data_IF_009605522120
#
_entry.id   IF_009605522120
#
_cell.length_a   1.000
_cell.length_b   1.000
_cell.length_c   1.000
_cell.angle_alpha   90.00
_cell.angle_beta   90.00
_cell.angle_gamma   90.00
#
_symmetry.space_group_name_H-M   'P 1'
#
loop_
_entity.id
_entity.type
_entity.pdbx_description
1 polymer ?
#
# COMPACT_ATOMS: atom_id res chain seq x y z
N UNK A 1 -23.46 48.72 -11.74
CA UNK A 1 -22.96 48.20 -10.32
C UNK A 1 -21.85 47.47 -10.15
N UNK A 2 -20.24 48.44 -9.75
CA UNK A 2 -19.22 47.65 -10.13
C UNK A 2 -18.46 48.11 -8.70
N UNK A 3 -18.61 47.24 -7.88
CA UNK A 3 -17.91 47.49 -6.77
C UNK A 3 -16.44 47.61 -6.23
N UNK A 4 -16.26 48.90 -6.74
CA UNK A 4 -14.54 49.09 -6.20
C UNK A 4 -14.18 48.89 -4.73
N UNK A 5 -13.86 47.74 -4.46
CA UNK A 5 -12.94 47.58 -3.35
C UNK A 5 -11.64 48.73 -2.99
N UNK A 6 -11.80 49.66 -2.22
CA UNK A 6 -10.67 50.48 -1.49
C UNK A 6 -10.79 49.34 -0.41
N UNK A 7 -9.52 48.86 -0.52
CA UNK A 7 -8.76 48.11 0.75
C UNK A 7 -7.82 49.62 1.35
N UNK A 8 -8.20 49.91 2.69
CA UNK A 8 -7.25 50.74 3.54
C UNK A 8 -6.19 50.10 4.00
N UNK A 9 -5.03 50.09 3.67
CA UNK A 9 -4.15 49.92 4.45
C UNK A 9 -3.96 50.58 5.80
N UNK A 10 -4.39 49.64 6.80
CA UNK A 10 -4.15 51.07 8.75
C UNK A 10 -2.12 50.02 9.01
N UNK A 11 -1.61 50.74 9.09
CA UNK A 11 -0.42 50.62 9.29
C UNK A 11 -0.34 50.50 10.84
N UNK A 12 0.33 50.10 11.33
CA UNK A 12 1.46 49.57 12.28
C UNK A 12 1.40 48.12 12.81
N UNK A 13 2.27 47.20 12.32
CA UNK A 13 2.98 46.19 13.13
C UNK A 13 4.41 46.31 13.16
N UNK A 14 5.47 46.83 14.70
CA UNK A 14 6.47 46.75 14.44
C UNK A 14 7.23 45.98 13.98
N UNK A 15 7.92 45.79 13.34
CA UNK A 15 8.91 44.52 12.91
C UNK A 15 9.39 44.04 13.72
N UNK A 16 8.81 42.72 14.40
CA UNK A 16 9.28 41.93 15.10
C UNK A 16 9.49 40.80 14.18
N UNK A 17 10.41 40.03 14.53
CA UNK A 17 11.60 38.83 13.94
C UNK A 17 10.19 37.75 13.19
N UNK A 18 10.32 37.29 11.64
CA UNK A 18 9.11 36.84 11.61
C UNK A 18 9.14 35.53 12.17
N UNK A 19 8.12 35.21 13.18
CA UNK A 19 8.06 34.01 13.97
C UNK A 19 8.84 32.38 13.77
N UNK A 20 8.95 31.63 14.06
CA UNK A 20 9.41 30.64 13.53
C UNK A 20 7.56 29.63 13.02
N UNK A 21 7.51 29.44 12.24
CA UNK A 21 6.43 28.77 11.87
C UNK A 21 6.37 27.48 12.56
N UNK A 22 5.07 27.45 13.72
CA UNK A 22 4.64 26.31 14.11
C UNK A 22 4.10 24.97 13.16
N UNK A 23 4.12 24.02 13.29
CA UNK A 23 3.44 22.97 12.31
C UNK A 23 2.80 21.57 13.23
N UNK A 24 1.91 21.40 13.11
CA UNK A 24 1.06 20.19 13.58
C UNK A 24 1.11 19.03 12.73
N UNK A 25 1.34 18.19 12.93
CA UNK A 25 1.09 16.62 11.77
C UNK A 25 0.62 15.70 12.43
N UNK A 26 -0.43 15.16 11.41
CA UNK A 26 -1.28 14.35 12.13
C UNK A 26 -0.59 12.90 11.45
N UNK A 27 -0.44 11.86 12.82
CA UNK A 27 0.06 10.68 11.90
C UNK A 27 1.98 10.62 12.12
N UNK A 28 2.75 9.94 12.91
CA UNK A 28 4.25 9.66 12.50
C UNK A 28 4.68 8.35 11.81
N UNK A 29 3.62 8.34 10.60
CA UNK A 29 4.06 7.43 9.07
C UNK A 29 5.20 7.76 8.26
N UNK A 30 6.10 7.27 7.71
CA UNK A 30 6.72 7.47 6.66
C UNK A 30 7.04 9.12 6.36
N UNK A 31 5.91 9.39 5.40
CA UNK A 31 5.27 10.97 4.58
C UNK A 31 5.36 11.72 5.62
N UNK A 32 5.17 11.62 7.24
CA UNK A 32 4.39 12.84 8.42
C UNK A 32 6.30 12.64 8.30
N UNK A 33 7.33 11.82 8.87
CA UNK A 33 8.32 11.77 9.38
C UNK A 33 9.34 12.70 8.00
N UNK A 34 9.09 12.38 6.88
CA UNK A 34 9.80 13.08 5.67
C UNK A 34 9.54 14.46 5.71
N UNK A 35 8.30 14.65 5.62
CA UNK A 35 8.07 16.35 5.48
C UNK A 35 8.14 16.83 7.11
N UNK A 36 8.54 16.44 8.14
CA UNK A 36 8.53 17.02 9.39
C UNK A 36 10.30 17.35 9.08
N UNK A 37 11.47 16.05 8.68
CA UNK A 37 12.87 16.19 8.13
C UNK A 37 12.87 17.46 7.18
N UNK A 38 12.42 17.52 6.43
CA UNK A 38 11.99 18.36 4.95
C UNK A 38 12.01 19.75 5.55
N UNK A 39 10.85 19.94 6.55
CA UNK A 39 10.56 21.53 6.32
C UNK A 39 11.85 22.22 7.92
N UNK A 40 11.90 20.97 8.35
CA UNK A 40 13.50 20.99 9.69
C UNK A 40 14.45 21.56 8.53
N UNK A 41 14.72 21.04 7.34
CA UNK A 41 16.19 21.22 6.74
C UNK A 41 15.90 22.87 6.18
N UNK A 42 14.67 23.10 5.73
CA UNK A 42 14.80 24.08 4.81
C UNK A 42 14.97 25.52 4.96
N UNK A 43 14.92 25.50 6.34
CA UNK A 43 15.31 26.48 7.17
C UNK A 43 16.14 26.39 8.51
N UNK A 44 17.19 25.72 7.96
CA UNK A 44 18.09 24.88 9.98
C UNK A 44 18.02 27.03 10.59
N UNK A 45 18.38 27.65 10.32
CA UNK A 45 18.46 28.96 10.89
C UNK A 45 17.65 29.37 12.00
N UNK A 46 16.47 29.28 11.18
CA UNK A 46 15.19 30.13 12.04
C UNK A 46 13.70 28.84 12.62
N UNK A 47 14.95 27.68 12.26
CA UNK A 47 14.08 26.06 13.34
C UNK A 47 12.58 26.43 13.14
N UNK A 48 12.12 25.24 12.56
CA UNK A 48 11.00 25.11 12.81
C UNK A 48 10.05 24.68 13.93
N UNK A 49 8.88 25.52 14.70
CA UNK A 49 8.53 24.12 15.97
C UNK A 49 7.19 23.51 15.40
N UNK A 50 8.19 21.78 15.47
CA UNK A 50 7.50 21.12 14.79
C UNK A 50 6.73 19.86 15.68
N UNK A 51 5.79 19.72 15.92
CA UNK A 51 4.68 19.00 16.77
C UNK A 51 4.29 17.89 15.90
N UNK A 52 4.25 16.38 16.38
CA UNK A 52 3.72 15.07 15.64
C UNK A 52 2.94 14.29 16.39
N UNK A 53 1.48 14.06 16.28
CA UNK A 53 0.68 13.34 16.87
C UNK A 53 0.23 11.99 16.51
N UNK A 54 0.67 11.37 16.95
CA UNK A 54 0.27 9.82 16.72
C UNK A 54 -0.46 8.94 17.04
N UNK A 55 -1.67 8.37 16.90
CA UNK A 55 -2.16 7.57 17.99
C UNK A 55 -2.15 6.05 17.88
N UNK A 56 -1.48 5.72 17.73
CA UNK A 56 0.03 4.58 17.91
C UNK A 56 0.56 4.73 19.32
N UNK A 57 1.41 3.50 19.51
CA UNK A 57 2.30 3.93 21.21
C UNK A 57 3.98 3.49 20.04
N UNK A 58 3.81 3.75 18.80
CA UNK A 58 4.84 3.25 17.68
C UNK A 58 4.64 4.42 16.90
N UNK A 59 5.77 4.86 16.43
CA UNK A 59 6.04 5.73 14.71
C UNK A 59 6.04 4.72 13.75
N UNK A 60 6.18 5.00 12.66
CA UNK A 60 6.32 3.78 11.09
C UNK A 60 5.07 3.99 10.47
N UNK A 61 3.68 3.83 11.25
CA UNK A 61 2.40 3.93 10.90
C UNK A 61 2.34 2.41 10.55
N UNK A 62 1.90 2.48 8.96
CA UNK A 62 2.46 0.74 8.30
C UNK A 62 3.29 0.39 8.25
N UNK A 63 4.16 0.57 8.62
CA UNK A 63 5.66 0.43 9.24
C UNK A 63 6.09 0.02 10.56
N UNK A 64 5.62 -1.34 10.90
CA UNK A 64 5.69 -1.82 12.17
C UNK A 64 5.94 -3.25 12.21
N UNK A 65 6.87 -3.67 12.97
CA UNK A 65 7.10 -4.87 13.44
C UNK A 65 6.56 -5.41 14.81
N UNK A 66 6.34 -6.70 15.19
CA UNK A 66 5.93 -7.64 16.62
C UNK A 66 6.82 -8.57 17.28
N UNK A 67 7.63 -8.52 18.04
CA UNK A 67 8.53 -10.00 18.70
C UNK A 67 7.58 -11.16 18.68
N UNK A 68 7.51 -11.68 18.29
CA UNK A 68 7.04 -13.12 18.14
C UNK A 68 8.13 -14.57 18.46
N UNK A 69 7.81 -15.16 19.58
CA UNK A 69 9.10 -16.55 19.53
C UNK A 69 9.70 -16.11 19.51
N UNK A 70 10.19 -14.96 20.21
CA UNK A 70 11.96 -14.78 19.79
C UNK A 70 12.44 -14.46 18.64
N UNK A 71 11.61 -14.35 17.24
CA UNK A 71 11.49 -13.23 16.20
C UNK A 71 11.18 -11.91 16.21
N UNK A 72 11.74 -11.73 15.00
CA UNK A 72 10.85 -9.96 14.64
C UNK A 72 10.06 -10.56 13.34
N UNK A 73 8.93 -10.09 13.50
CA UNK A 73 8.05 -10.14 12.55
C UNK A 73 7.25 -9.11 12.64
N UNK A 74 7.36 -8.64 10.79
CA UNK A 74 7.53 -7.28 10.04
C UNK A 74 5.25 -7.68 10.07
N UNK A 75 4.69 -7.08 10.46
CA UNK A 75 2.73 -6.56 10.99
C UNK A 75 2.76 -5.98 9.16
N UNK A 76 3.81 -5.24 8.69
CA UNK A 76 3.18 -4.36 7.80
C UNK A 76 4.50 -4.31 6.33
N UNK A 77 4.57 -3.46 5.82
CA UNK A 77 5.68 -3.06 4.93
C UNK A 77 6.89 -4.35 5.32
N UNK A 78 7.28 -5.36 4.38
CA UNK A 78 8.39 -6.20 4.92
C UNK A 78 9.70 -6.56 3.67
N UNK A 79 8.80 -5.60 1.95
CA UNK A 79 9.30 -6.22 1.00
C UNK A 79 9.83 -4.38 0.75
N UNK A 80 10.85 -4.29 0.18
CA UNK A 80 11.97 -2.92 -1.32
C UNK A 80 11.57 -4.03 -2.72
N UNK A 81 10.44 -3.25 -3.17
CA UNK A 81 10.11 -3.48 -4.55
C UNK A 81 11.61 -2.76 -5.42
N UNK A 82 11.84 -3.26 -6.51
CA UNK A 82 12.82 -2.60 -7.42
C UNK A 82 14.19 -2.49 -6.50
N UNK A 83 15.24 -3.08 -7.66
CA UNK A 83 16.79 -2.04 -7.24
C UNK A 83 17.49 -1.59 -8.72
N UNK A 84 18.33 -0.84 -8.22
CA UNK A 84 18.77 0.16 -9.28
C UNK A 84 18.85 -0.38 -10.74
N UNK A 85 18.51 -1.55 -10.89
CA UNK A 85 18.73 -2.39 -12.34
C UNK A 85 17.37 -1.54 -13.05
N UNK A 86 16.47 -1.64 -12.57
CA UNK A 86 14.78 -1.42 -13.16
C UNK A 86 14.36 -0.32 -12.92
N UNK A 87 13.95 -0.05 -11.44
CA UNK A 87 13.90 1.42 -11.44
C UNK A 87 14.75 2.17 -10.41
N UNK A 88 14.64 3.61 -10.32
CA UNK A 88 15.33 4.23 -9.03
C UNK A 88 14.64 4.06 -7.72
N UNK A 89 14.46 3.60 -6.90
CA UNK A 89 14.00 3.40 -5.73
C UNK A 89 14.51 4.42 -4.43
N UNK A 90 14.00 5.42 -4.30
CA UNK A 90 14.40 6.11 -3.10
C UNK A 90 14.72 5.11 -1.66
N UNK A 91 14.09 4.58 -1.01
CA UNK A 91 13.39 3.72 -0.30
C UNK A 91 15.09 2.88 -0.10
N UNK A 92 14.92 2.06 -1.17
CA UNK A 92 16.56 1.28 -1.57
C UNK A 92 17.74 1.80 -1.10
N UNK A 93 17.58 3.53 -2.04
CA UNK A 93 18.81 4.29 -1.14
C UNK A 93 18.89 4.19 0.07
N UNK A 94 17.79 4.59 0.46
CA UNK A 94 17.74 4.76 2.65
C UNK A 94 18.26 3.44 3.10
N UNK A 95 17.83 2.52 2.31
CA UNK A 95 17.89 1.18 3.37
C UNK A 95 19.80 0.99 3.17
N UNK A 96 20.64 1.06 1.90
CA UNK A 96 22.10 1.22 2.13
C UNK A 96 22.79 2.22 2.72
N UNK A 97 22.30 3.20 3.40
CA UNK A 97 22.47 4.58 4.26
C UNK A 97 22.29 3.84 5.37
N UNK A 98 21.27 3.25 5.83
CA UNK A 98 21.15 3.15 7.16
C UNK A 98 21.81 1.75 7.30
N UNK A 99 22.57 0.64 6.61
CA UNK A 99 22.69 -0.20 6.75
C UNK A 99 21.73 -1.83 6.93
N UNK A 100 20.90 -1.40 6.15
CA UNK A 100 19.52 -2.25 6.90
C UNK A 100 19.86 -4.07 5.99
N UNK A 101 19.17 -4.55 6.72
CA UNK A 101 19.72 -6.32 6.32
C UNK A 101 18.64 -6.51 5.96
N UNK A 102 18.80 -7.77 5.02
CA UNK A 102 18.00 -7.84 4.09
C UNK A 102 18.04 -9.14 3.33
N UNK A 103 17.12 -9.83 2.49
CA UNK A 103 17.23 -10.77 1.71
C UNK A 103 16.95 -10.65 0.47
N UNK A 104 17.50 -11.23 -1.06
CA UNK A 104 17.00 -11.09 -2.35
C UNK A 104 16.10 -12.21 -2.10
N UNK A 105 14.86 -11.74 -2.50
CA UNK A 105 13.54 -12.80 -2.58
C UNK A 105 13.41 -12.33 -4.11
N UNK A 106 13.08 -13.87 -5.11
CA UNK A 106 12.70 -13.97 -6.43
C UNK A 106 10.88 -14.11 -5.99
N UNK A 107 9.70 -13.44 -6.26
CA UNK A 107 8.91 -13.78 -6.02
C UNK A 107 8.10 -14.69 -7.43
N UNK A 108 8.92 -15.12 -8.18
CA UNK A 108 8.52 -15.64 -9.19
C UNK A 108 8.66 -16.94 -9.28
N UNK A 109 9.83 -16.78 -8.27
CA UNK A 109 10.68 -18.33 -8.06
C UNK A 109 10.04 -18.97 -6.66
N UNK A 110 9.12 -18.25 -6.15
CA UNK A 110 9.13 -18.77 -4.22
C UNK A 110 9.21 -20.46 -4.58
N UNK A 111 9.74 -20.87 -4.31
CA UNK A 111 9.87 -22.57 -4.26
C UNK A 111 9.04 -23.13 -2.83
N UNK A 112 8.87 -22.05 -1.87
CA UNK A 112 8.73 -22.06 -0.43
C UNK A 112 7.57 -21.70 0.23
N UNK A 113 6.52 -20.94 -0.43
CA UNK A 113 5.45 -20.83 0.25
C UNK A 113 4.52 -22.22 0.79
N UNK A 114 4.28 -22.14 2.23
CA UNK A 114 3.81 -23.01 2.88
C UNK A 114 2.44 -22.03 3.46
N UNK A 115 1.20 -22.47 3.21
CA UNK A 115 0.10 -22.36 3.95
C UNK A 115 -0.66 -22.97 4.91
N UNK A 116 -1.31 -22.84 6.06
CA UNK A 116 -1.79 -23.60 7.13
C UNK A 116 -2.86 -22.66 7.42
N UNK A 117 -3.70 -23.64 7.20
CA UNK A 117 -5.30 -23.29 8.30
C UNK A 117 -5.29 -23.26 9.29
N UNK A 118 -5.00 -22.41 9.61
CA UNK A 118 -5.26 -21.65 11.65
C UNK A 118 -7.31 -21.85 11.58
N UNK A 119 -8.47 -22.21 10.75
CA UNK A 119 -9.39 -21.96 11.08
C UNK A 119 -10.17 -23.00 10.82
N UNK A 120 -9.56 -24.30 11.13
CA UNK A 120 -10.33 -25.32 10.49
C UNK A 120 -12.00 -25.40 11.58
N UNK A 121 -12.96 -25.40 10.98
CA UNK A 121 -14.11 -25.51 11.71
C UNK A 121 -14.71 -26.40 12.55
N UNK A 122 -13.91 -27.09 12.99
CA UNK A 122 -13.94 -28.00 14.09
C UNK A 122 -12.72 -28.18 14.56
N UNK A 123 -12.07 -27.59 14.73
CA UNK A 123 -10.24 -27.70 15.24
C UNK A 123 -10.03 -28.84 15.03
N UNK A 124 -10.18 -29.82 14.70
CA UNK A 124 -9.47 -31.28 14.13
C UNK A 124 -8.15 -30.97 13.00
N UNK A 125 -8.32 -29.89 12.05
CA UNK A 125 -6.95 -29.51 11.58
C UNK A 125 -7.05 -28.54 11.59
N UNK A 126 -6.96 -27.73 12.65
CA UNK A 126 -6.41 -26.45 12.99
C UNK A 126 -4.95 -26.35 12.77
N UNK A 127 -4.08 -25.90 11.84
CA UNK A 127 -2.58 -26.56 11.73
C UNK A 127 -2.43 -27.18 10.62
N UNK A 128 -3.02 -27.39 9.34
CA UNK A 128 -2.53 -28.28 8.62
C UNK A 128 -1.99 -27.57 7.48
N UNK A 129 -1.29 -28.04 7.08
CA UNK A 129 -0.73 -27.64 5.76
C UNK A 129 -1.45 -27.90 4.63
N UNK A 130 -1.86 -26.92 3.97
CA UNK A 130 -2.94 -26.59 2.73
C UNK A 130 -2.34 -25.61 1.07
N UNK A 131 -0.99 -25.75 1.50
CA UNK A 131 0.00 -25.48 0.79
C UNK A 131 -0.71 -25.44 -0.65
N UNK A 132 -1.06 -26.78 -0.85
CA UNK A 132 -1.32 -27.40 -2.70
C UNK A 132 -2.49 -27.02 -2.68
N UNK A 133 -3.39 -27.18 -2.37
CA UNK A 133 -4.89 -26.63 -2.49
C UNK A 133 -5.17 -25.33 -2.79
N UNK A 134 -4.01 -24.62 -2.10
CA UNK A 134 -4.28 -23.07 -2.32
C UNK A 134 -3.71 -22.65 -3.40
N UNK A 135 -2.08 -23.58 -3.68
CA UNK A 135 -1.75 -22.84 -5.02
C UNK A 135 -2.78 -23.22 -6.09
N UNK A 136 -3.40 -25.01 -6.21
CA UNK A 136 -4.48 -25.11 -7.04
C UNK A 136 -5.41 -23.82 -7.29
N UNK A 137 -5.82 -23.42 -5.83
CA UNK A 137 -7.01 -22.65 -6.05
C UNK A 137 -6.76 -20.88 -6.78
N UNK A 138 -5.21 -20.85 -6.68
CA UNK A 138 -4.55 -19.51 -6.99
C UNK A 138 -4.28 -19.91 -8.10
N UNK A 139 -4.30 -20.86 -9.24
CA UNK A 139 -4.26 -21.11 -10.31
C UNK A 139 -5.28 -21.18 -11.22
N UNK A 140 -6.23 -21.44 -10.56
CA UNK A 140 -7.85 -21.48 -11.22
C UNK A 140 -8.00 -20.32 -11.07
N UNK A 141 -7.78 -18.98 -9.88
CA UNK A 141 -8.19 -17.76 -9.88
C UNK A 141 -7.34 -17.15 -11.04
N UNK A 142 -5.85 -17.32 -11.29
CA UNK A 142 -5.24 -16.56 -12.03
C UNK A 142 -5.78 -16.74 -13.57
N UNK A 143 -6.16 -18.06 -14.28
CA UNK A 143 -6.92 -18.18 -15.85
C UNK A 143 -7.94 -17.71 -15.85
N UNK A 144 -9.08 -17.21 -14.62
CA UNK A 144 -10.38 -16.61 -14.77
C UNK A 144 -10.14 -15.25 -14.72
N UNK A 145 -9.23 -15.11 -14.00
CA UNK A 145 -8.96 -12.95 -13.35
C UNK A 145 -8.21 -13.16 -15.22
N UNK A 146 -7.40 -13.56 -15.87
CA UNK A 146 -6.61 -13.33 -17.31
C UNK A 146 -7.67 -13.40 -18.64
N UNK A 147 -8.76 -14.76 -18.23
CA UNK A 147 -9.66 -14.35 -18.80
C UNK A 147 -10.63 -13.07 -18.87
N UNK A 148 -10.51 -12.15 -17.82
CA UNK A 148 -12.00 -11.18 -17.15
C UNK A 148 -10.47 -10.08 -17.87
N UNK A 149 -9.44 -9.99 -17.91
CA UNK A 149 -8.35 -9.14 -18.40
C UNK A 149 -8.74 -8.79 -20.08
N UNK A 150 -8.82 -10.19 -20.50
CA UNK A 150 -8.59 -10.10 -21.86
C UNK A 150 -9.92 -9.90 -22.02
N UNK A 151 -11.14 -9.77 -21.80
CA UNK A 151 -12.44 -9.67 -21.82
C UNK A 151 -12.51 -8.27 -21.73
N UNK A 152 -12.00 -7.50 -20.88
CA UNK A 152 -11.94 -6.08 -20.52
C UNK A 152 -11.28 -5.03 -22.03
N UNK A 153 -10.23 -5.46 -22.12
CA UNK A 153 -9.01 -5.16 -23.03
C UNK A 153 -9.85 -5.52 -24.29
N UNK A 154 -10.18 -6.64 -24.70
CA UNK A 154 -10.67 -6.65 -25.88
C UNK A 154 -11.94 -5.54 -26.33
N UNK A 155 -12.58 -4.60 -25.50
CA UNK A 155 -13.59 -3.43 -25.53
C UNK A 155 -14.98 -4.15 -25.88
N UNK A 156 -14.74 -5.24 -25.30
CA UNK A 156 -16.18 -5.93 -25.11
C UNK A 156 -16.92 -5.40 -23.99
N UNK A 157 -16.51 -4.90 -22.92
CA UNK A 157 -17.25 -4.74 -21.66
C UNK A 157 -17.33 -3.32 -21.98
N UNK A 158 -18.37 -2.44 -21.28
CA UNK A 158 -18.65 -0.91 -20.89
C UNK A 158 -17.89 -0.30 -19.65
N UNK A 159 -17.84 0.62 -19.60
CA UNK A 159 -17.00 0.85 -18.60
C UNK A 159 -17.53 1.26 -17.28
N UNK A 160 -19.08 0.81 -17.00
CA UNK A 160 -19.85 0.95 -15.51
C UNK A 160 -19.97 -0.60 -15.56
N UNK A 161 -19.31 -1.47 -15.71
CA UNK A 161 -19.03 -2.75 -14.97
C UNK A 161 -18.45 -3.48 -13.60
N UNK A 162 -18.82 -3.92 -12.71
CA UNK A 162 -18.11 -4.26 -11.55
C UNK A 162 -17.05 -5.24 -12.13
N UNK A 163 -15.75 -4.93 -11.12
CA UNK A 163 -14.83 -6.47 -11.17
C UNK A 163 -15.32 -7.53 -10.84
N UNK A 164 -16.38 -7.59 -10.36
CA UNK A 164 -16.99 -8.80 -9.51
C UNK A 164 -17.90 -9.59 -10.78
N UNK A 165 -18.54 -8.97 -11.35
CA UNK A 165 -19.57 -9.34 -12.67
C UNK A 165 -18.90 -10.20 -13.99
N UNK A 166 -17.79 -9.47 -14.16
CA UNK A 166 -16.58 -10.00 -15.12
C UNK A 166 -15.80 -11.23 -14.58
N UNK A 167 -15.35 -10.97 -13.40
CA UNK A 167 -14.95 -12.58 -13.38
C UNK A 167 -15.95 -13.52 -12.94
N UNK A 168 -17.14 -13.33 -12.63
CA UNK A 168 -18.20 -14.15 -12.43
C UNK A 168 -18.64 -14.75 -14.08
N UNK A 169 -18.90 -14.05 -15.09
CA UNK A 169 -18.58 -14.33 -16.33
C UNK A 169 -17.55 -15.06 -16.69
N UNK A 170 -16.31 -14.61 -16.52
CA UNK A 170 -15.58 -15.46 -16.63
C UNK A 170 -14.87 -16.91 -15.72
N UNK A 171 -15.84 -17.21 -15.02
CA UNK A 171 -15.80 -18.24 -14.18
C UNK A 171 -15.55 -18.59 -13.07
N UNK A 172 -15.25 -16.86 -12.34
CA UNK A 172 -14.95 -17.15 -10.79
C UNK A 172 -15.72 -16.74 -9.78
N UNK A 173 -16.41 -17.32 -9.26
CA UNK A 173 -17.44 -17.32 -8.01
C UNK A 173 -17.24 -18.01 -6.93
N UNK A 174 -16.98 -17.28 -5.39
CA UNK A 174 -15.93 -17.82 -4.76
C UNK A 174 -16.85 -18.73 -3.56
N UNK A 175 -17.11 -19.91 -3.11
CA UNK A 175 -17.95 -20.16 -2.70
C UNK A 175 -17.23 -20.84 -1.22
N UNK A 176 -16.34 -21.26 -1.12
CA UNK A 176 -15.04 -21.57 0.33
C UNK A 176 -14.46 -20.58 0.71
N UNK A 177 -14.00 -21.22 2.16
CA UNK A 177 -13.42 -19.47 2.09
C UNK A 177 -11.89 -19.74 1.75
N UNK A 178 -11.25 -20.76 1.29
CA UNK A 178 -10.11 -20.65 0.59
C UNK A 178 -10.48 -20.22 -0.82
N UNK A 179 -11.28 -19.58 -1.41
CA UNK A 179 -11.40 -19.25 -2.41
C UNK A 179 -11.72 -17.42 -2.08
N UNK A 180 -12.01 -17.59 -1.10
CA UNK A 180 -12.76 -15.67 -0.97
C UNK A 180 -11.39 -15.83 -0.08
N UNK A 181 -9.70 -16.45 0.56
CA UNK A 181 -9.13 -16.01 0.38
C UNK A 181 -8.12 -15.57 -0.59
N UNK A 182 -8.02 -16.35 -1.25
CA UNK A 182 -7.12 -16.65 -2.77
C UNK A 182 -7.64 -15.16 -3.30
N UNK A 183 -9.07 -15.02 -3.78
CA UNK A 183 -8.95 -13.76 -4.04
C UNK A 183 -9.01 -12.73 -3.71
N UNK A 184 -9.06 -12.23 -2.19
CA UNK A 184 -8.65 -11.37 -1.35
C UNK A 184 -7.41 -11.04 -1.19
N UNK A 185 -6.66 -12.26 -1.28
CA UNK A 185 -5.14 -12.36 -1.26
C UNK A 185 -4.17 -11.77 -2.76
N UNK A 186 -5.31 -12.30 -3.56
CA UNK A 186 -4.39 -11.80 -5.39
C UNK A 186 -5.02 -10.01 -5.80
N UNK A 187 -6.32 -9.93 -5.21
CA UNK A 187 -6.69 -8.53 -5.74
C UNK A 187 -6.26 -7.29 -4.73
N UNK A 188 -6.06 -7.70 -3.03
CA UNK A 188 -5.97 -6.80 -2.47
C UNK A 188 -4.28 -6.57 -2.16
N UNK A 189 -3.21 -7.63 -2.84
CA UNK A 189 -2.12 -7.43 -2.80
C UNK A 189 -1.48 -6.83 -4.21
N UNK A 190 -1.75 -7.01 -5.44
CA UNK A 190 -2.10 -6.38 -6.63
C UNK A 190 -2.86 -5.08 -7.24
N UNK A 191 -4.05 -4.90 -6.51
CA UNK A 191 -4.82 -3.75 -7.03
C UNK A 191 -5.02 -2.86 -6.00
N UNK A 192 -4.66 -3.24 -4.68
CA UNK A 192 -4.82 -2.09 -3.78
C UNK A 192 -5.95 -1.22 -3.51
N UNK A 193 -7.39 -1.69 -4.17
CA UNK A 193 -8.44 -1.14 -3.36
C UNK A 193 -9.65 -2.67 -3.42
N UNK A 194 -10.41 -2.21 -2.70
CA UNK A 194 -11.70 -3.49 -2.72
C UNK A 194 -12.54 -3.63 -3.74
N UNK A 195 -12.41 -4.90 -4.27
CA UNK A 195 -12.87 -5.54 -5.08
C UNK A 195 -14.50 -4.95 -5.50
N UNK A 196 -15.22 -4.69 -4.64
CA UNK A 196 -16.68 -3.91 -4.67
C UNK A 196 -16.74 -2.32 -4.78
N UNK A 197 -15.69 -1.40 -4.90
CA UNK A 197 -14.97 -0.40 -5.53
C UNK A 197 -14.32 -0.29 -6.93
N UNK A 198 -14.10 -1.58 -7.10
CA UNK A 198 -13.46 -1.66 -8.14
C UNK A 198 -14.27 -1.88 -10.17
N UNK A 199 -14.29 -0.37 -10.61
CA UNK A 199 -15.00 -0.22 -12.04
C UNK A 199 -13.91 -1.62 -12.69
N UNK A 200 -14.83 -2.25 -14.12
CA UNK A 200 -14.16 -2.09 -15.19
C UNK A 200 -13.10 -1.81 -16.09
N UNK A 201 -13.19 -0.23 -15.71
CA UNK A 201 -12.31 0.67 -16.13
C UNK A 201 -11.05 0.70 -15.78
N UNK A 202 -10.59 -0.29 -14.16
CA UNK A 202 -9.51 -0.17 -13.64
C UNK A 202 -8.60 -0.72 -14.47
N UNK A 203 -7.25 -0.63 -14.82
CA UNK A 203 -6.55 -1.38 -15.63
C UNK A 203 -6.18 -2.24 -14.77
N UNK A 204 -6.62 -3.64 -14.81
CA UNK A 204 -6.26 -5.44 -14.30
C UNK A 204 -4.70 -5.57 -14.60
N UNK A 205 -4.08 -4.99 -15.01
CA UNK A 205 -2.84 -5.54 -15.42
C UNK A 205 -1.89 -5.08 -13.89
N UNK A 206 -0.68 -6.06 -13.69
CA UNK A 206 -0.48 -6.19 -12.65
C UNK A 206 0.81 -5.07 -12.57
N UNK A 207 0.63 -4.08 -11.51
CA UNK A 207 1.36 -2.88 -11.64
C UNK A 207 1.17 -1.56 -12.29
N UNK A 208 -0.02 -1.30 -12.69
CA UNK A 208 -1.02 -0.74 -13.19
C UNK A 208 -1.82 0.53 -12.55
N UNK A 209 -1.84 0.09 -11.08
CA UNK A 209 -1.70 1.48 -10.17
C UNK A 209 -0.69 1.33 -8.99
N UNK A 210 0.35 0.85 -9.00
CA UNK A 210 1.31 1.12 -8.78
C UNK A 210 1.50 3.24 -9.23
N UNK A 211 1.85 3.50 -8.04
CA UNK A 211 2.00 5.38 -8.73
C UNK A 211 3.74 4.87 -9.53
N UNK A 212 3.42 5.56 -10.60
CA UNK A 212 4.41 5.91 -11.67
C UNK A 212 4.65 7.36 -10.62
N UNK A 213 5.70 6.75 -9.68
CA UNK A 213 6.43 7.60 -8.80
C UNK A 213 7.77 8.48 -9.41
N UNK A 214 7.33 8.82 -10.77
CA UNK A 214 8.11 10.09 -11.87
C UNK A 214 9.59 9.17 -12.05
#
# INVERSE_FOLDING_TARGET
MRLKKRCSMSSHATAGQPKSPSLVIIGAGVASIKLAHTVAQADPSRGAHITILEVNDHVGGRICHENFCGHTVEMGANWISGREDAFANPVWDLAKTVGLQGHASDRDHDDSLHVMDCHSHNHKNAGSDVTTQYLETVTRFQESHERAVAHVTNGTVQNDVSVRDILEECGWMPKSLMEKAVEHNVLEVWVSDGLERLSAAHDLKAGANDVDLG
#
